data_IF_604158409831
#
_entry.id   IF_604158409831
#
_cell.length_a   1.000
_cell.length_b   1.000
_cell.length_c   1.000
_cell.angle_alpha   90.00
_cell.angle_beta   90.00
_cell.angle_gamma   90.00
#
_symmetry.space_group_name_H-M   'P 1'
#
loop_
_entity.id
_entity.type
_entity.pdbx_description
1 polymer ?
#
# COMPACT_ATOMS: atom_id res chain seq x y z
N UNK A 1 5.98 4.63 11.34
CA UNK A 1 6.74 3.70 11.06
C UNK A 1 6.11 2.85 9.99
N UNK A 2 6.67 3.36 8.48
CA UNK A 2 6.09 3.26 7.04
C UNK A 2 6.34 1.99 6.61
N UNK A 3 7.28 1.22 6.96
CA UNK A 3 7.97 0.02 6.21
C UNK A 3 7.34 -1.24 6.39
N UNK A 4 6.51 -1.07 7.09
CA UNK A 4 6.32 -3.11 7.80
C UNK A 4 4.99 -3.36 7.38
N UNK A 5 3.97 -2.49 6.40
CA UNK A 5 2.82 -2.75 6.01
C UNK A 5 2.68 -4.20 5.10
N UNK A 6 3.70 -4.03 4.04
CA UNK A 6 3.90 -5.41 3.03
C UNK A 6 4.23 -6.61 3.77
N UNK A 7 4.30 -7.08 4.43
CA UNK A 7 4.42 -8.18 5.64
C UNK A 7 3.12 -8.94 5.61
N UNK A 8 2.10 -8.22 5.76
CA UNK A 8 0.49 -8.56 6.25
C UNK A 8 0.25 -9.87 5.43
N UNK A 9 0.54 -9.78 4.26
CA UNK A 9 0.08 -10.94 2.95
C UNK A 9 0.78 -12.16 3.04
N UNK A 10 1.44 -12.58 3.57
CA UNK A 10 2.84 -13.82 3.29
C UNK A 10 2.54 -14.45 4.37
N UNK A 11 1.48 -14.44 5.52
CA UNK A 11 1.30 -15.53 6.60
C UNK A 11 0.23 -16.03 6.73
N UNK A 12 -0.48 -16.95 6.00
CA UNK A 12 -1.79 -17.57 6.68
C UNK A 12 -1.60 -19.00 6.22
N UNK A 13 -1.83 -19.85 6.96
CA UNK A 13 -1.58 -21.37 6.66
C UNK A 13 -3.17 -21.81 5.96
N UNK A 14 -3.05 -22.32 4.71
CA UNK A 14 -4.34 -23.43 4.74
C UNK A 14 -5.29 -23.52 4.84
N UNK A 15 -6.37 -22.44 4.32
CA UNK A 15 -7.84 -22.52 4.41
C UNK A 15 -7.95 -23.15 2.80
N UNK A 16 -8.89 -23.72 3.08
CA UNK A 16 -9.30 -25.05 1.73
C UNK A 16 -9.38 -24.73 0.55
N UNK A 17 -8.96 -25.24 -0.30
CA UNK A 17 -8.72 -25.30 -1.68
C UNK A 17 -10.33 -24.31 -2.36
N UNK A 18 -11.47 -24.26 -2.07
CA UNK A 18 -12.44 -23.70 -2.14
C UNK A 18 -12.39 -22.49 -2.21
N UNK A 19 -11.64 -21.64 -1.27
CA UNK A 19 -11.96 -20.14 -1.39
C UNK A 19 -10.84 -19.13 -1.87
N UNK A 20 -10.06 -19.67 -2.85
CA UNK A 20 -9.47 -18.50 -3.18
C UNK A 20 -9.71 -18.21 -4.98
N UNK A 21 -10.89 -17.17 -4.14
CA UNK A 21 -10.99 -16.15 -5.41
C UNK A 21 -10.02 -14.99 -6.50
N UNK A 22 -8.26 -15.69 -6.09
CA UNK A 22 -7.39 -14.42 -6.53
C UNK A 22 -6.36 -16.09 -6.22
N UNK A 23 -5.65 -16.00 -7.58
CA UNK A 23 -3.92 -17.04 -7.98
C UNK A 23 -3.46 -16.15 -7.89
N UNK A 24 -2.40 -16.33 -7.85
CA UNK A 24 -0.88 -15.51 -7.82
C UNK A 24 -0.82 -14.76 -9.39
N UNK A 25 -0.63 -15.90 -10.23
CA UNK A 25 -1.24 -15.98 -11.70
C UNK A 25 -1.91 -14.92 -12.58
N UNK A 26 -3.00 -15.00 -11.84
CA UNK A 26 -4.13 -14.48 -12.65
C UNK A 26 -3.72 -12.87 -13.00
N UNK A 27 -4.09 -12.81 -14.62
CA UNK A 27 -4.11 -11.03 -14.28
C UNK A 27 -4.88 -10.64 -13.87
N UNK A 28 -4.75 -9.09 -13.86
CA UNK A 28 -4.96 -8.41 -12.46
C UNK A 28 -6.88 -7.47 -13.16
N UNK A 29 -6.54 -7.53 -14.70
CA UNK A 29 -7.44 -6.74 -15.00
C UNK A 29 -8.80 -6.85 -14.80
N UNK A 30 -9.76 -7.91 -14.63
CA UNK A 30 -11.08 -8.27 -13.68
C UNK A 30 -11.18 -6.93 -12.41
N UNK A 31 -9.76 -6.72 -12.31
CA UNK A 31 -9.93 -6.26 -10.68
C UNK A 31 -9.42 -4.49 -11.01
N UNK A 32 -8.62 -4.71 -11.29
CA UNK A 32 -7.74 -3.41 -11.89
C UNK A 32 -7.79 -3.60 -13.22
N UNK A 33 -8.97 -3.07 -13.79
CA UNK A 33 -9.08 -2.66 -15.25
C UNK A 33 -8.30 -1.66 -15.86
N UNK A 34 -7.79 -0.73 -14.91
CA UNK A 34 -6.92 0.69 -15.59
C UNK A 34 -5.76 -0.27 -15.61
N UNK A 35 -5.20 -1.52 -15.18
CA UNK A 35 -3.97 -1.96 -15.19
C UNK A 35 -3.78 -2.69 -16.61
N UNK A 36 -4.93 -3.12 -17.31
CA UNK A 36 -5.30 -3.86 -18.33
C UNK A 36 -4.44 -3.19 -19.93
N UNK A 37 -3.53 -3.93 -20.77
CA UNK A 37 -3.04 -3.64 -21.77
C UNK A 37 -1.88 -2.50 -21.80
N UNK A 38 -1.12 -2.37 -20.94
CA UNK A 38 0.09 -1.33 -20.34
C UNK A 38 0.79 -0.89 -21.04
N UNK A 39 1.25 0.40 -21.63
CA UNK A 39 2.58 0.02 -22.09
C UNK A 39 3.70 1.00 -21.03
N UNK A 40 4.54 0.74 -21.97
CA UNK A 40 6.03 0.69 -20.87
C UNK A 40 6.83 1.34 -21.24
N UNK A 41 7.65 2.32 -20.83
CA UNK A 41 8.66 3.19 -21.22
C UNK A 41 9.77 2.58 -22.49
N UNK A 42 10.33 3.00 -23.51
CA UNK A 42 11.59 1.99 -23.86
C UNK A 42 12.99 2.32 -23.39
N UNK A 43 12.93 3.77 -22.18
CA UNK A 43 14.02 3.96 -21.45
C UNK A 43 13.81 4.41 -20.24
N UNK A 44 13.82 3.80 -19.06
CA UNK A 44 12.97 4.70 -17.78
C UNK A 44 13.17 5.59 -17.46
N UNK A 45 14.05 6.61 -18.14
CA UNK A 45 14.11 7.97 -17.77
C UNK A 45 13.51 9.14 -19.55
N UNK A 46 13.52 8.22 -20.49
CA UNK A 46 12.97 8.61 -21.57
C UNK A 46 11.74 9.35 -21.38
N UNK A 47 11.28 10.01 -22.77
CA UNK A 47 10.05 10.76 -23.31
C UNK A 47 8.68 10.16 -22.36
N UNK A 48 7.24 10.50 -22.09
CA UNK A 48 6.18 9.75 -21.42
C UNK A 48 5.44 8.52 -22.81
N UNK A 49 5.80 9.60 -23.90
CA UNK A 49 5.03 9.13 -25.24
C UNK A 49 5.78 7.47 -25.69
N UNK A 50 7.51 7.64 -25.61
CA UNK A 50 8.82 6.47 -26.13
C UNK A 50 8.03 5.08 -25.65
N UNK A 51 7.40 4.76 -25.92
CA UNK A 51 6.58 3.43 -25.47
C UNK A 51 6.92 2.27 -26.17
N UNK A 52 6.66 1.16 -25.63
CA UNK A 52 6.58 -0.34 -26.29
C UNK A 52 5.25 -1.28 -25.46
N UNK A 53 4.28 -2.40 -26.15
CA UNK A 53 3.33 -2.59 -25.06
C UNK A 53 4.04 -3.46 -24.12
N UNK A 54 3.17 -3.89 -22.93
CA UNK A 54 3.72 -4.99 -22.00
C UNK A 54 3.99 -6.15 -22.59
N UNK A 55 5.17 -6.93 -22.46
CA UNK A 55 5.20 -8.57 -23.08
C UNK A 55 4.51 -9.21 -22.43
N UNK A 56 3.44 -9.01 -21.47
CA UNK A 56 2.13 -10.02 -20.72
C UNK A 56 1.37 -8.85 -19.80
N UNK A 57 0.28 -9.52 -19.44
CA UNK A 57 -0.46 -8.80 -18.48
C UNK A 57 0.27 -8.80 -16.97
N UNK A 58 -0.39 -7.70 -16.51
CA UNK A 58 0.12 -7.86 -15.06
C UNK A 58 -0.46 -8.50 -14.06
N UNK A 59 0.06 -9.67 -13.34
CA UNK A 59 -0.94 -10.50 -12.78
C UNK A 59 -0.86 -9.96 -11.24
N UNK A 60 -2.10 -11.01 -10.58
CA UNK A 60 -1.71 -10.84 -8.85
C UNK A 60 -0.18 -10.71 -8.08
N UNK A 61 0.68 -11.65 -8.33
CA UNK A 61 1.56 -11.74 -7.96
C UNK A 61 2.37 -10.32 -8.04
N UNK A 62 2.44 -9.65 -9.13
CA UNK A 62 3.25 -8.70 -9.22
C UNK A 62 2.61 -7.43 -8.66
N UNK A 63 1.50 -7.42 -8.70
CA UNK A 63 0.78 -6.48 -7.47
C UNK A 63 1.66 -6.90 -5.94
N UNK A 64 1.66 -7.96 -5.63
CA UNK A 64 1.77 -8.31 -4.31
C UNK A 64 2.99 -8.12 -4.06
N UNK A 65 4.15 -8.15 -5.29
CA UNK A 65 5.57 -8.81 -5.15
C UNK A 65 6.17 -6.92 -5.08
N UNK A 66 4.83 -6.07 -5.29
CA UNK A 66 5.81 -4.78 -5.64
C UNK A 66 6.66 -5.00 -7.29
N UNK A 67 6.17 -5.83 -8.09
CA UNK A 67 6.83 -6.05 -9.62
C UNK A 67 6.03 -5.21 -10.83
N UNK A 68 5.21 -4.91 -10.47
CA UNK A 68 4.26 -4.79 -11.83
C UNK A 68 4.62 -3.67 -12.84
N UNK A 69 5.55 -2.74 -12.40
CA UNK A 69 6.37 -1.99 -13.46
C UNK A 69 6.18 0.00 -13.10
N UNK A 70 5.36 -0.10 -12.55
CA UNK A 70 5.33 0.83 -12.19
C UNK A 70 5.41 1.74 -10.44
N UNK A 71 5.93 2.35 -9.63
CA UNK A 71 6.08 2.85 -8.46
C UNK A 71 6.84 3.66 -8.18
N UNK A 72 7.11 3.72 -6.74
CA UNK A 72 7.85 4.93 -5.87
C UNK A 72 9.90 4.01 -6.31
N UNK A 73 10.66 4.53 -7.01
CA UNK A 73 11.61 4.34 -6.72
C UNK A 73 12.59 5.68 -6.43
N UNK A 74 13.36 5.62 -5.18
CA UNK A 74 13.93 6.52 -4.72
C UNK A 74 15.42 6.96 -5.92
N UNK A 75 15.55 5.86 -6.66
CA UNK A 75 16.60 5.95 -7.37
C UNK A 75 16.33 6.60 -8.73
N UNK A 76 14.85 6.97 -8.98
CA UNK A 76 14.06 7.25 -10.57
C UNK A 76 13.68 8.72 -10.28
N UNK A 77 14.47 9.22 -9.06
CA UNK A 77 13.41 10.85 -8.60
C UNK A 77 14.07 11.90 -9.08
N UNK A 78 13.45 12.64 -9.81
CA UNK A 78 13.85 13.29 -11.13
C UNK A 78 13.51 12.97 -12.85
N UNK A 79 13.59 11.89 -12.78
CA UNK A 79 12.61 11.26 -14.12
C UNK A 79 11.77 11.84 -14.91
N UNK A 80 10.97 11.86 -16.02
CA UNK A 80 9.58 12.38 -16.45
C UNK A 80 8.65 11.69 -15.68
N UNK A 81 8.66 10.66 -15.85
CA UNK A 81 7.83 9.71 -15.15
C UNK A 81 7.51 10.22 -13.72
N UNK A 82 8.73 10.06 -12.97
CA UNK A 82 8.42 10.04 -11.43
C UNK A 82 7.90 11.80 -10.89
N UNK A 83 8.32 12.44 -11.87
CA UNK A 83 7.92 13.87 -11.88
C UNK A 83 6.19 14.14 -12.30
N UNK A 84 5.61 13.00 -13.47
CA UNK A 84 4.60 13.57 -13.46
C UNK A 84 3.83 12.48 -12.72
N UNK A 85 4.16 11.52 -11.92
CA UNK A 85 3.29 10.74 -11.21
C UNK A 85 3.50 11.86 -9.78
N UNK A 86 4.55 12.59 -9.75
CA UNK A 86 4.06 13.94 -8.56
C UNK A 86 3.34 14.55 -9.00
N UNK A 87 3.07 15.11 -10.07
CA UNK A 87 2.04 16.31 -10.65
C UNK A 87 0.74 15.63 -10.53
N UNK A 88 0.61 14.49 -10.59
CA UNK A 88 -0.78 13.92 -10.12
C UNK A 88 -0.97 13.43 -9.16
N UNK A 89 0.17 13.55 -8.08
CA UNK A 89 -0.42 13.37 -6.32
C UNK A 89 -0.72 11.80 -6.27
N UNK A 90 0.17 11.21 -7.20
CA UNK A 90 0.35 9.46 -6.85
C UNK A 90 1.01 9.26 -6.09
N UNK A 91 2.01 10.01 -5.36
CA UNK A 91 3.01 9.81 -4.29
C UNK A 91 2.36 10.45 -3.18
N UNK A 92 3.12 10.24 -2.23
CA UNK A 92 2.75 10.45 -0.78
C UNK A 92 3.43 11.96 -0.53
N UNK A 93 2.79 12.98 -1.12
CA UNK A 93 3.17 13.83 -1.04
C UNK A 93 2.76 14.96 -0.17
N UNK A 94 3.55 15.36 1.21
CA UNK A 94 2.95 15.94 2.07
C UNK A 94 3.20 17.52 1.51
N UNK A 95 1.89 18.06 1.99
CA UNK A 95 1.07 18.54 2.80
C UNK A 95 -0.53 17.84 2.06
N UNK A 96 -0.72 17.55 0.81
CA UNK A 96 -1.74 17.61 -0.20
C UNK A 96 -2.12 15.61 -0.21
N UNK A 97 -3.37 15.57 0.45
CA UNK A 97 -3.55 14.34 0.59
C UNK A 97 -3.96 13.64 -0.76
N UNK A 98 -3.14 12.40 -1.30
CA UNK A 98 -3.04 11.38 -2.04
C UNK A 98 -4.97 11.89 -2.80
N UNK A 99 -5.64 11.21 -3.59
CA UNK A 99 -6.89 11.55 -4.09
C UNK A 99 -7.44 9.62 -3.66
N UNK A 100 -9.11 10.24 -3.62
CA UNK A 100 -9.40 8.50 -3.65
C UNK A 100 -8.87 8.00 -4.22
N UNK A 101 -9.16 5.99 -3.93
CA UNK A 101 -8.68 4.69 -4.23
C UNK A 101 -8.19 4.97 -5.72
N UNK A 102 -10.09 4.89 -6.59
CA UNK A 102 -10.36 4.95 -7.46
C UNK A 102 -9.34 6.01 -8.87
N UNK A 103 -9.97 7.14 -7.73
CA UNK A 103 -9.07 8.87 -8.77
C UNK A 103 -7.75 8.31 -9.07
N UNK A 104 -7.07 7.90 -7.83
CA UNK A 104 -5.90 7.01 -7.94
C UNK A 104 -5.11 6.54 -9.01
N UNK A 105 -5.67 5.21 -8.70
CA UNK A 105 -6.17 4.13 -9.59
C UNK A 105 -6.06 4.81 -11.55
N UNK A 106 -6.97 5.32 -11.73
CA UNK A 106 -7.49 5.78 -12.97
C UNK A 106 -6.36 7.32 -13.53
N UNK A 107 -5.59 7.93 -12.36
CA UNK A 107 -4.27 8.76 -12.57
C UNK A 107 -3.18 7.62 -13.51
N UNK A 108 -2.73 6.71 -12.04
CA UNK A 108 -1.93 5.79 -12.31
C UNK A 108 -2.02 5.07 -13.74
N UNK A 109 -2.89 5.09 -14.15
CA UNK A 109 -3.81 3.84 -15.51
C UNK A 109 -3.05 4.75 -16.45
N UNK A 110 -3.23 6.29 -16.14
CA UNK A 110 -2.97 7.12 -17.66
C UNK A 110 -1.17 7.15 -17.72
N UNK A 111 -0.46 6.67 -16.34
CA UNK A 111 1.00 6.98 -17.49
C UNK A 111 1.63 5.57 -17.87
N UNK A 112 2.45 5.73 -18.48
CA UNK A 112 3.22 4.34 -19.10
C UNK A 112 4.01 3.74 -17.89
N UNK A 113 3.92 2.36 -18.27
CA UNK A 113 4.88 1.35 -16.81
C UNK A 113 6.31 2.21 -17.34
N UNK A 114 7.15 1.90 -16.30
CA UNK A 114 8.91 2.55 -15.79
C UNK A 114 9.30 0.56 -16.46
N UNK A 115 8.88 0.35 -16.23
CA UNK A 115 9.84 -1.40 -16.17
C UNK A 115 8.51 -2.21 -16.85
N UNK A 116 9.22 -3.53 -17.61
CA UNK A 116 8.26 -4.55 -17.98
C UNK A 116 7.71 -5.14 -16.42
N UNK A 117 5.90 -5.82 -16.63
CA UNK A 117 6.13 -6.69 -15.38
C UNK A 117 6.59 -7.67 -15.16
N UNK A 118 7.31 -7.76 -13.80
CA UNK A 118 8.15 -8.39 -13.06
C UNK A 118 9.36 -8.61 -13.10
N UNK A 119 10.42 -7.50 -14.30
CA UNK A 119 11.84 -7.33 -14.72
C UNK A 119 12.33 -6.44 -12.92
N UNK A 120 11.41 -5.26 -12.46
CA UNK A 120 11.93 -4.51 -11.69
C UNK A 120 10.83 -4.58 -10.15
N UNK A 121 11.48 -3.87 -9.24
CA UNK A 121 11.17 -4.47 -7.83
C UNK A 121 10.65 -2.84 -7.58
N UNK A 122 9.46 -1.93 -7.29
CA UNK A 122 9.25 -0.44 -6.79
C UNK A 122 8.09 -0.30 -5.58
N UNK A 123 8.25 0.80 -5.01
CA UNK A 123 7.63 0.58 -3.89
C UNK A 123 6.41 0.88 -4.42
N UNK A 124 5.21 -0.21 -3.60
CA UNK A 124 3.91 0.50 -4.69
C UNK A 124 2.93 0.05 -3.05
N UNK A 125 1.59 0.27 -3.80
CA UNK A 125 0.35 0.38 -2.43
C UNK A 125 -0.69 -0.92 -3.32
N UNK A 126 -0.47 -2.13 -2.70
CA UNK A 126 -1.26 -3.50 -3.33
C UNK A 126 -2.77 -3.07 -2.12
N UNK A 127 -2.88 -2.26 -1.57
CA UNK A 127 -4.13 -2.23 -0.78
C UNK A 127 -5.55 -1.86 -2.07
N UNK A 128 -5.04 -1.51 -2.85
CA UNK A 128 -6.13 -1.36 -3.96
C UNK A 128 -6.78 -2.33 -4.40
N UNK A 129 -6.28 -3.57 -4.57
CA UNK A 129 -5.86 -4.93 -5.29
C UNK A 129 -7.02 -5.74 -4.12
N UNK A 130 -6.57 -5.72 -2.78
CA UNK A 130 -7.18 -5.90 -1.54
C UNK A 130 -9.02 -5.50 -1.51
N UNK A 131 -9.38 -4.12 -1.60
CA UNK A 131 -10.27 -3.37 -1.33
C UNK A 131 -11.12 -3.66 -2.51
N UNK A 132 -10.31 -4.32 -3.85
CA UNK A 132 -11.23 -4.42 -5.01
C UNK A 132 -11.64 -5.48 -4.95
N UNK A 133 -11.14 -6.27 -4.52
CA UNK A 133 -11.17 -8.24 -4.12
C UNK A 133 -12.55 -8.85 -3.18
N UNK A 134 -12.07 -8.13 -2.11
CA UNK A 134 -13.34 -7.74 -1.30
C UNK A 134 -14.48 -7.34 -1.16
N UNK A 135 -14.63 -6.13 -1.67
CA UNK A 135 -15.43 -5.43 -2.03
C UNK A 135 -15.83 -4.63 -1.42
N UNK A 136 -14.62 -4.42 0.45
CA UNK A 136 -14.86 -3.51 1.46
C UNK A 136 -13.28 -2.44 1.00
N UNK A 137 -13.46 -1.28 1.88
CA UNK A 137 -12.58 -0.65 2.12
C UNK A 137 -11.30 -1.16 2.45
N UNK A 138 -9.76 -0.73 2.46
CA UNK A 138 -8.59 -1.66 2.72
C UNK A 138 -8.46 -2.00 4.50
N UNK A 139 -8.73 -0.62 5.26
CA UNK A 139 -8.92 -0.69 6.75
C UNK A 139 -10.23 -1.50 6.98
N UNK A 140 -11.29 -2.00 6.47
CA UNK A 140 -12.08 -2.87 7.06
C UNK A 140 -11.67 -4.38 6.93
N UNK A 141 -11.26 -4.31 5.62
CA UNK A 141 -10.29 -5.78 5.10
C UNK A 141 -9.45 -6.26 6.08
N UNK A 142 -8.27 -5.15 6.36
CA UNK A 142 -7.38 -5.35 7.48
C UNK A 142 -8.25 -5.72 9.02
N UNK A 143 -9.17 -5.37 9.16
CA UNK A 143 -9.92 -5.42 10.04
C UNK A 143 -10.46 -6.72 10.52
N UNK A 144 -10.96 -7.27 9.88
CA UNK A 144 -11.39 -8.35 9.47
C UNK A 144 -10.47 -9.53 9.93
N UNK A 145 -9.46 -9.24 8.72
CA UNK A 145 -8.35 -10.49 8.42
C UNK A 145 -7.25 -10.61 9.50
N UNK A 146 -6.74 -9.51 10.19
CA UNK A 146 -5.71 -9.21 10.89
C UNK A 146 -5.90 -8.49 12.06
N UNK A 147 -6.18 -7.32 12.29
CA UNK A 147 -6.61 -6.99 13.60
C UNK A 147 -7.67 -7.43 14.86
N UNK A 148 -8.82 -7.58 14.21
CA UNK A 148 -9.80 -8.05 15.00
C UNK A 148 -9.13 -9.85 15.74
N UNK A 149 -9.06 -10.57 14.57
CA UNK A 149 -8.24 -11.91 15.27
C UNK A 149 -7.04 -11.68 16.08
N UNK A 150 -6.45 -10.71 16.18
CA UNK A 150 -5.00 -10.49 16.95
C UNK A 150 -5.82 -9.55 17.98
N UNK A 151 -6.60 -9.26 18.10
CA UNK A 151 -7.11 -7.98 19.43
C UNK A 151 -6.64 -6.45 19.69
N UNK A 152 -6.17 -6.34 17.87
CA UNK A 152 -5.40 -4.92 17.30
C UNK A 152 -6.39 -3.75 17.81
N UNK A 153 -7.24 -3.36 18.65
CA UNK A 153 -7.80 -2.44 18.67
C UNK A 153 -7.69 -1.09 18.34
N UNK A 154 -6.04 -0.41 18.76
CA UNK A 154 -5.97 0.67 18.51
C UNK A 154 -5.06 1.03 17.02
N UNK A 155 -5.25 -0.17 15.89
CA UNK A 155 -4.55 -0.40 15.04
C UNK A 155 -5.77 0.30 13.65
N UNK A 156 -5.30 1.03 13.29
CA UNK A 156 -6.17 2.21 12.05
C UNK A 156 -5.15 2.80 11.05
N UNK A 157 -6.08 3.09 10.14
CA UNK A 157 -5.71 4.64 9.42
C UNK A 157 -5.62 6.11 10.24
N UNK A 158 -6.30 6.04 10.74
CA UNK A 158 -6.90 7.18 11.70
C UNK A 158 -7.28 6.92 13.43
N UNK A 159 -7.16 8.37 14.16
CA UNK A 159 -7.07 7.82 15.48
C UNK A 159 -8.60 8.91 15.83
N UNK A 160 -9.24 7.56 16.08
CA UNK A 160 -10.85 8.51 16.57
C UNK A 160 -10.38 9.60 17.75
N UNK A 161 -11.78 10.91 17.77
CA UNK A 161 -11.84 11.58 18.59
C UNK A 161 -11.99 11.61 19.90
N UNK A 162 -11.73 10.07 20.30
CA UNK A 162 -12.28 9.54 21.96
C UNK A 162 -10.90 8.88 22.44
N UNK A 163 -9.46 8.74 21.61
CA UNK A 163 -8.45 8.13 21.76
C UNK A 163 -7.31 8.71 21.70
N UNK A 164 -7.92 10.42 21.27
CA UNK A 164 -6.99 11.18 20.26
C UNK A 164 -6.06 11.66 21.43
N UNK A 165 -5.78 11.40 22.41
CA UNK A 165 -4.97 11.92 24.02
C UNK A 165 -4.04 11.08 23.69
N UNK A 166 -4.09 9.65 22.91
CA UNK A 166 -2.86 8.80 23.17
C UNK A 166 -2.16 9.23 21.26
N UNK A 167 -2.16 9.94 20.96
CA UNK A 167 -1.75 10.45 19.94
C UNK A 167 -0.70 11.19 20.39
N UNK A 168 0.53 11.03 19.74
CA UNK A 168 1.74 12.31 20.02
C UNK A 168 1.67 13.27 18.98
N UNK A 169 2.27 14.64 19.17
CA UNK A 169 2.92 15.18 18.01
C UNK A 169 3.84 14.97 17.33
N UNK A 170 3.58 15.01 16.19
CA UNK A 170 4.27 14.66 15.37
C UNK A 170 5.18 15.89 14.97
N UNK A 171 6.47 16.08 14.81
CA UNK A 171 7.38 16.78 14.31
C UNK A 171 8.20 16.94 12.87
N UNK A 172 8.54 17.45 12.50
CA UNK A 172 9.46 17.72 11.89
C UNK A 172 10.46 18.31 11.39
N UNK A 173 12.11 18.49 10.74
CA UNK A 173 12.93 19.57 11.12
C UNK A 173 12.45 20.50 9.82
N UNK A 174 12.97 21.55 9.44
CA UNK A 174 12.92 22.35 8.33
C UNK A 174 13.85 22.36 8.19
N UNK A 175 14.13 21.87 6.46
CA UNK A 175 15.33 21.79 5.70
C UNK A 175 16.24 22.90 5.86
N UNK A 176 16.03 23.98 5.80
CA UNK A 176 17.07 24.74 5.88
C UNK A 176 17.15 25.74 7.47
N UNK A 177 16.99 25.69 8.39
CA UNK A 177 17.15 26.27 9.28
C UNK A 177 17.38 24.40 10.63
N UNK A 178 16.85 23.95 10.49
CA UNK A 178 16.85 22.37 11.17
C UNK A 178 16.08 21.82 12.51
N UNK A 179 15.51 23.60 12.89
CA UNK A 179 14.28 24.04 13.75
C UNK A 179 12.93 23.15 13.80
N UNK A 180 12.97 22.03 14.73
CA UNK A 180 11.99 20.82 14.63
C UNK A 180 10.28 22.41 14.93
N UNK A 181 9.51 21.91 14.20
CA UNK A 181 7.85 22.24 14.18
C UNK A 181 7.08 21.15 14.10
N UNK A 182 5.36 21.57 14.55
CA UNK A 182 4.44 20.88 14.46
C UNK A 182 4.18 20.20 13.20
N UNK A 183 4.53 19.19 12.66
CA UNK A 183 3.80 18.44 11.46
C UNK A 183 2.63 18.00 11.30
N UNK A 184 2.49 17.68 12.45
CA UNK A 184 1.10 17.00 12.37
C UNK A 184 0.78 17.00 13.83
N UNK A 185 -0.74 17.67 14.44
CA UNK A 185 -0.65 18.22 15.24
C UNK A 185 -2.16 16.88 16.08
N UNK A 186 -1.92 16.21 16.94
CA UNK A 186 -3.10 15.06 17.29
C UNK A 186 -4.64 15.63 16.97
N UNK A 187 -4.85 16.88 17.28
CA UNK A 187 -6.09 17.16 16.94
C UNK A 187 -6.33 17.85 15.61
N UNK A 188 -7.22 17.53 14.70
CA UNK A 188 -7.52 18.33 13.33
C UNK A 188 -6.31 18.21 12.46
N UNK A 189 -5.19 17.32 12.74
CA UNK A 189 -4.13 16.71 12.23
C UNK A 189 -4.41 15.77 11.05
N UNK A 190 -3.72 15.28 10.41
CA UNK A 190 -3.62 14.26 9.12
C UNK A 190 -4.20 12.74 10.06
N UNK A 191 -3.44 12.46 11.22
CA UNK A 191 -3.55 11.06 11.39
C UNK A 191 -5.21 11.20 12.49
N UNK A 192 -6.17 12.45 12.35
CA UNK A 192 -7.09 12.67 13.17
C UNK A 192 -8.21 12.56 12.60
N UNK A 193 -8.41 12.53 11.03
CA UNK A 193 -9.60 12.03 9.67
C UNK A 193 -8.83 10.79 9.44
N UNK A 194 -10.06 9.93 8.79
CA UNK A 194 -9.92 9.03 7.85
C UNK A 194 -9.35 9.61 6.96
N UNK A 195 -8.56 8.61 5.95
CA UNK A 195 -7.87 9.47 5.01
C UNK A 195 -8.49 8.56 3.85
N UNK A 196 -8.49 9.63 2.50
CA UNK A 196 -9.12 9.56 1.30
C UNK A 196 -8.51 8.00 0.81
N UNK A 197 -7.34 8.02 0.74
CA UNK A 197 -6.71 6.94 0.28
C UNK A 197 -5.81 6.17 1.73
N UNK A 198 -6.18 4.36 1.51
CA UNK A 198 -5.90 3.47 2.63
C UNK A 198 -4.69 2.73 2.04
N UNK A 199 -3.15 3.46 2.40
CA UNK A 199 -2.42 2.92 1.56
C UNK A 199 -2.31 1.05 1.84
N UNK A 200 -1.54 0.12 1.16
CA UNK A 200 -0.78 -1.40 1.35
C UNK A 200 0.18 -0.81 2.24
N UNK A 201 0.87 -0.17 1.52
CA UNK A 201 2.55 0.47 1.34
C UNK A 201 2.72 1.33 2.99
N UNK A 202 2.02 2.21 3.22
CA UNK A 202 2.17 2.74 5.00
C UNK A 202 0.57 3.64 4.89
N UNK A 203 0.70 4.04 6.19
CA UNK A 203 0.07 4.95 6.51
C UNK A 203 -0.93 4.29 7.83
N UNK A 204 -1.22 3.37 8.48
CA UNK A 204 -1.01 2.54 9.59
C UNK A 204 -0.69 3.50 10.59
N UNK A 205 -1.75 3.95 12.20
CA UNK A 205 -1.21 4.00 13.25
C UNK A 205 -1.53 3.20 13.84
N UNK A 206 -0.71 2.91 15.33
CA UNK A 206 -1.10 1.15 15.97
C UNK A 206 -0.13 1.81 17.49
N UNK A 207 -0.09 1.25 18.57
CA UNK A 207 -0.07 1.01 20.11
C UNK A 207 1.71 -0.40 19.60
N UNK A 208 2.22 -0.43 20.69
CA UNK A 208 3.38 -0.83 21.07
C UNK A 208 2.72 -1.93 21.08
N UNK A 209 1.78 -2.62 22.06
CA UNK A 209 1.26 -3.64 22.26
C UNK A 209 0.22 -4.27 21.00
N UNK A 210 -0.30 -3.59 20.12
CA UNK A 210 -1.27 -4.19 19.21
C UNK A 210 0.33 -4.49 18.28
N UNK A 211 1.08 -3.94 17.97
CA UNK A 211 2.33 -4.25 17.34
C UNK A 211 2.78 -5.57 17.58
N UNK A 212 3.11 -5.58 18.98
CA UNK A 212 3.24 -6.91 19.87
C UNK A 212 2.73 -7.93 19.58
N UNK A 213 1.82 -7.92 19.33
CA UNK A 213 0.17 -8.87 18.97
C UNK A 213 1.06 -9.43 17.60
N UNK A 214 1.01 -8.59 16.48
CA UNK A 214 1.49 -9.02 15.47
C UNK A 214 2.55 -9.80 15.45
N UNK A 215 3.55 -9.33 16.19
CA UNK A 215 4.71 -9.90 15.77
C UNK A 215 5.10 -11.30 16.39
N UNK A 216 4.09 -11.19 17.61
CA UNK A 216 4.16 -12.55 18.45
C UNK A 216 3.36 -13.41 17.76
N UNK A 217 2.15 -13.24 16.77
CA UNK A 217 1.57 -14.09 15.71
C UNK A 217 2.73 -14.81 15.03
N UNK A 218 3.47 -13.62 14.02
CA UNK A 218 4.29 -14.18 12.97
C UNK A 218 5.55 -15.32 13.68
N UNK A 219 5.93 -14.63 14.96
CA UNK A 219 6.87 -15.97 15.36
C UNK A 219 6.91 -17.47 15.94
N UNK A 220 5.39 -17.31 16.22
CA UNK A 220 4.62 -18.69 16.42
C UNK A 220 4.77 -20.08 15.34
N UNK A 221 5.55 -20.91 15.76
CA UNK A 221 5.34 -22.02 14.40
C UNK A 221 3.97 -22.34 15.16
N UNK A 222 2.95 -22.81 14.00
CA UNK A 222 1.71 -23.67 14.01
C UNK A 222 1.85 -24.34 15.64
N UNK A 223 1.33 -24.05 16.56
CA UNK A 223 0.79 -24.45 18.15
C UNK A 223 0.64 -25.58 17.60
N UNK A 224 0.80 -27.03 18.60
CA UNK A 224 0.32 -28.07 18.66
C UNK A 224 -1.20 -28.49 18.46
N UNK A 225 -1.72 -29.06 17.34
CA UNK A 225 -2.83 -29.28 16.80
C UNK A 225 -3.14 -30.11 15.56
N UNK A 226 -2.63 -31.12 16.19
CA UNK A 226 -3.85 -32.62 15.73
C UNK A 226 -3.16 -33.92 16.77
N UNK A 227 -3.77 -33.60 17.53
CA UNK A 227 -4.51 -34.72 18.66
C UNK A 227 -5.56 -34.98 17.49
N UNK A 228 -5.37 -36.78 17.11
CA UNK A 228 -6.20 -37.88 17.32
C UNK A 228 -5.65 -39.44 16.24
N UNK A 229 -6.30 -40.11 16.45
CA UNK A 229 -6.83 -40.75 17.76
C UNK A 229 -5.85 -41.95 18.02
#
# INVERSE_FOLDING_TARGET
MADKTESAATSTPARSRAECRLRLDDPVDRWLPELADRQVLKTYDGPLDDTVPARRPITVRDVLTSTFGLGMDLTSIGTPIMNEAFAQGLTPNLPTPMPEQDEWLRRLGALPLMHQPGDHWQYHLAGVLVSRVVGKTFEEALRDSVFGPLGMEDTGFHVPDDKIERLPVLYAPDPESGEFHVWDAPKGGRWNIPPAFQGGGGGLVSTVDDYRARATHEVRPNGPGAGRP
#
